data_IF_388026823102
#
_entry.id   IF_388026823102
#
_cell.length_a   1.000
_cell.length_b   1.000
_cell.length_c   1.000
_cell.angle_alpha   90.00
_cell.angle_beta   90.00
_cell.angle_gamma   90.00
#
_symmetry.space_group_name_H-M   'P 1'
#
loop_
_entity.id
_entity.type
_entity.pdbx_description
1 polymer ?
#
# COMPACT_ATOMS: atom_id res chain seq x y z
N UNK A 1 -7.60 19.79 0.06
CA UNK A 1 -7.68 18.91 0.99
C UNK A 1 -7.80 17.64 1.00
N UNK A 2 -7.05 16.42 1.47
CA UNK A 2 -7.53 15.05 0.67
C UNK A 2 -7.71 14.23 2.56
N UNK A 3 -8.73 13.54 2.57
CA UNK A 3 -9.17 12.68 3.84
C UNK A 3 -9.07 11.37 3.18
N UNK A 4 -7.60 10.75 4.31
CA UNK A 4 -8.01 9.63 4.30
C UNK A 4 -8.52 8.62 5.29
N UNK A 5 -9.86 8.69 4.32
CA UNK A 5 -10.71 7.59 4.88
C UNK A 5 -11.60 5.97 4.24
N UNK A 6 -10.45 5.81 3.98
CA UNK A 6 -10.48 4.06 3.64
C UNK A 6 -10.90 3.01 4.42
N UNK A 7 -10.07 3.55 5.42
CA UNK A 7 -10.71 2.35 6.66
C UNK A 7 -11.32 2.91 7.77
N UNK A 8 -13.03 2.38 6.91
CA UNK A 8 -14.32 3.14 7.34
C UNK A 8 -14.21 2.71 8.86
N UNK A 9 -13.87 1.80 9.47
CA UNK A 9 -14.07 1.56 11.05
C UNK A 9 -12.78 2.48 11.83
N UNK A 10 -11.95 2.84 11.14
CA UNK A 10 -11.33 4.37 11.92
C UNK A 10 -11.64 5.63 11.53
N UNK A 11 -12.53 5.66 10.12
CA UNK A 11 -12.07 7.10 9.79
C UNK A 11 -13.82 7.39 9.86
N UNK A 12 -14.33 7.86 10.80
CA UNK A 12 -15.42 8.03 11.07
C UNK A 12 -16.01 9.53 10.68
N UNK A 13 -17.32 10.01 10.55
CA UNK A 13 -17.70 11.09 10.12
C UNK A 13 -17.18 12.11 10.96
N UNK A 14 -17.43 11.62 12.24
CA UNK A 14 -16.88 12.81 13.64
C UNK A 14 -15.53 13.01 13.67
N UNK A 15 -14.82 12.32 13.08
CA UNK A 15 -12.98 12.29 13.32
C UNK A 15 -13.13 13.25 12.08
N UNK A 16 -13.66 12.62 11.05
CA UNK A 16 -13.28 14.21 9.62
C UNK A 16 -13.51 15.46 9.88
N UNK A 17 -14.69 15.60 10.63
CA UNK A 17 -15.60 16.74 11.22
C UNK A 17 -14.48 17.58 11.99
N UNK A 18 -13.90 17.24 13.16
CA UNK A 18 -13.34 16.99 14.30
C UNK A 18 -12.01 18.12 13.48
N UNK A 19 -11.27 17.26 12.68
CA UNK A 19 -10.08 17.30 11.75
C UNK A 19 -10.28 18.98 11.03
N UNK A 20 -11.29 18.80 9.94
CA UNK A 20 -11.39 20.52 9.46
C UNK A 20 -12.07 21.45 10.64
N UNK A 21 -12.61 21.10 12.17
CA UNK A 21 -12.93 22.22 12.39
C UNK A 21 -11.70 22.83 13.14
N UNK A 22 -10.73 21.34 13.20
CA UNK A 22 -9.47 22.24 13.98
C UNK A 22 -8.41 22.88 12.93
N UNK A 23 -8.36 22.63 11.73
CA UNK A 23 -7.50 23.43 10.68
C UNK A 23 -8.43 24.44 10.60
N UNK A 24 -9.58 24.79 10.47
CA UNK A 24 -10.32 25.97 10.18
C UNK A 24 -10.20 27.33 11.20
N UNK A 25 -10.18 26.77 12.48
CA UNK A 25 -9.95 27.25 14.07
C UNK A 25 -8.50 27.50 13.87
N UNK A 26 -7.34 26.91 13.31
CA UNK A 26 -6.32 27.32 13.56
C UNK A 26 -6.02 28.48 12.15
N UNK A 27 -7.14 28.88 11.35
CA UNK A 27 -6.96 29.48 10.37
C UNK A 27 -6.05 28.97 9.18
N UNK A 28 -5.75 27.65 9.36
CA UNK A 28 -5.56 26.75 8.07
C UNK A 28 -6.59 26.74 6.74
N UNK A 29 -7.03 27.38 6.20
CA UNK A 29 -7.50 27.01 5.09
C UNK A 29 -7.01 26.37 3.95
N UNK A 30 -7.55 25.73 2.68
CA UNK A 30 -7.77 25.32 1.64
C UNK A 30 -8.45 25.49 0.75
N UNK A 31 -7.98 25.19 -0.77
CA UNK A 31 -8.17 25.47 -1.69
C UNK A 31 -8.96 24.23 -2.40
N UNK A 32 -10.20 24.63 -2.54
CA UNK A 32 -11.65 23.76 -2.90
C UNK A 32 -11.87 22.76 -2.13
N UNK A 33 -12.87 21.95 -2.37
CA UNK A 33 -13.39 20.95 -1.18
C UNK A 33 -12.28 19.73 -0.91
N UNK A 34 -12.45 19.34 0.26
CA UNK A 34 -11.84 18.10 0.76
C UNK A 34 -12.16 17.10 0.05
N UNK A 35 -11.34 16.39 -0.35
CA UNK A 35 -11.41 14.69 -1.43
C UNK A 35 -11.49 13.51 -0.28
N UNK A 36 -12.41 12.92 -0.38
CA UNK A 36 -12.33 11.60 0.41
C UNK A 36 -11.64 10.54 -0.75
N UNK A 37 -10.71 9.92 0.10
CA UNK A 37 -10.14 9.20 -0.65
C UNK A 37 -10.84 7.51 -0.89
N UNK A 38 -11.65 7.44 0.04
CA UNK A 38 -12.90 6.18 -0.47
C UNK A 38 -13.54 6.49 -1.61
N UNK A 39 -14.34 7.57 -1.97
CA UNK A 39 -14.58 7.92 -2.96
C UNK A 39 -13.98 7.69 -4.39
N UNK A 40 -12.59 7.63 -4.45
CA UNK A 40 -11.70 7.55 -5.75
C UNK A 40 -11.27 5.93 -5.54
N UNK A 41 -11.66 4.88 -4.73
CA UNK A 41 -11.57 3.54 -4.90
C UNK A 41 -11.73 3.13 -5.95
N UNK A 42 -12.86 3.24 -7.18
CA UNK A 42 -12.85 2.81 -8.79
C UNK A 42 -11.68 3.21 -9.60
N UNK A 43 -11.08 4.39 -9.46
CA UNK A 43 -9.68 5.19 -9.64
C UNK A 43 -8.63 4.27 -9.01
N UNK A 44 -8.32 4.14 -8.12
CA UNK A 44 -7.28 3.35 -7.46
C UNK A 44 -7.19 1.86 -7.66
N UNK A 45 -8.28 1.05 -8.23
CA UNK A 45 -8.70 -0.32 -8.40
C UNK A 45 -7.90 -0.31 -9.95
N UNK A 46 -8.89 0.99 -11.25
CA UNK A 46 -7.94 0.74 -12.52
C UNK A 46 -6.61 0.85 -12.38
N UNK A 47 -5.93 2.01 -11.45
CA UNK A 47 -4.66 1.85 -11.64
C UNK A 47 -4.06 0.55 -11.76
N UNK A 48 -4.00 0.37 -9.98
CA UNK A 48 -3.54 -0.86 -9.36
C UNK A 48 -4.19 -2.53 -10.80
N UNK A 49 -4.85 -2.18 -11.41
CA UNK A 49 -4.99 -3.73 -12.88
C UNK A 49 -4.42 -2.96 -13.96
N UNK A 50 -4.17 -1.28 -14.13
CA UNK A 50 -3.21 -1.09 -14.92
C UNK A 50 -2.20 -1.80 -14.48
N UNK A 51 -1.23 -1.27 -13.55
CA UNK A 51 0.05 -1.90 -13.35
C UNK A 51 0.07 -3.59 -13.11
N UNK A 52 -1.01 -3.94 -12.97
CA UNK A 52 -1.12 -5.79 -13.44
C UNK A 52 -0.48 -6.25 -15.07
N UNK A 53 -1.41 -5.10 -15.95
CA UNK A 53 -1.15 -5.42 -17.27
C UNK A 53 -0.14 -4.82 -17.77
N UNK A 54 0.62 -4.43 -17.18
CA UNK A 54 1.88 -3.66 -17.55
C UNK A 54 2.80 -4.69 -16.89
N UNK A 55 2.95 -5.29 -15.93
CA UNK A 55 3.95 -6.43 -15.27
C UNK A 55 4.88 -5.76 -14.45
N UNK A 56 4.04 -4.36 -14.01
CA UNK A 56 4.48 -3.53 -12.61
C UNK A 56 3.95 -3.95 -11.07
N UNK A 57 3.22 -4.88 -11.53
CA UNK A 57 2.47 -5.37 -10.20
C UNK A 57 1.69 -7.06 -10.80
N UNK A 58 1.39 -7.85 -9.54
CA UNK A 58 0.85 -9.44 -9.82
C UNK A 58 0.19 -9.44 -8.43
N UNK A 59 -0.92 -10.75 -8.99
CA UNK A 59 -2.02 -10.52 -7.90
C UNK A 59 -1.12 -11.88 -6.83
N UNK A 60 -1.80 -11.87 -6.02
CA UNK A 60 -1.00 -12.70 -4.86
C UNK A 60 -2.19 -13.25 -3.84
N UNK A 61 -1.98 -14.44 -3.37
CA UNK A 61 -3.28 -15.34 -2.97
C UNK A 61 -3.06 -15.57 -1.79
N UNK A 62 -2.04 -15.43 -0.88
CA UNK A 62 -2.13 -15.98 0.30
C UNK A 62 -2.84 -15.58 1.54
N UNK A 63 -3.73 -16.59 1.98
CA UNK A 63 -4.65 -16.32 3.13
C UNK A 63 -3.29 -15.69 4.16
N UNK A 64 -4.13 -14.47 5.56
CA UNK A 64 -3.42 -13.84 6.36
C UNK A 64 -2.53 -15.29 7.59
N UNK A 65 -3.44 -16.54 7.28
CA UNK A 65 -2.46 -17.48 7.86
C UNK A 65 -1.20 -17.60 7.40
N UNK A 66 -1.11 -18.31 6.04
CA UNK A 66 0.32 -18.22 5.42
C UNK A 66 1.42 -16.88 5.40
N UNK A 67 0.33 -16.06 5.33
CA UNK A 67 1.24 -14.59 5.81
C UNK A 67 1.82 -14.65 6.39
N UNK A 68 1.69 -15.02 7.99
CA UNK A 68 1.48 -14.93 9.18
C UNK A 68 3.10 -16.49 9.61
N UNK A 69 2.77 -17.72 9.01
CA UNK A 69 3.63 -18.40 9.16
C UNK A 69 5.07 -17.99 8.19
N UNK A 70 5.01 -16.77 7.47
CA UNK A 70 5.54 -16.37 6.39
C UNK A 70 6.71 -15.65 7.74
N UNK A 71 6.30 -14.55 8.47
CA UNK A 71 6.75 -13.52 9.48
C UNK A 71 7.27 -14.71 10.42
N UNK A 72 6.76 -15.59 10.96
CA UNK A 72 7.27 -16.43 11.91
C UNK A 72 8.74 -17.38 11.31
N UNK A 73 8.60 -17.37 10.31
CA UNK A 73 9.83 -18.24 9.33
C UNK A 73 10.92 -17.41 9.55
N UNK A 74 10.39 -15.98 9.11
CA UNK A 74 11.54 -15.00 9.13
C UNK A 74 11.99 -14.64 10.98
N UNK A 75 11.31 -14.66 11.90
CA UNK A 75 11.69 -14.27 12.84
C UNK A 75 12.57 -15.60 13.43
N UNK A 76 12.25 -16.89 13.12
CA UNK A 76 13.10 -17.86 13.68
C UNK A 76 14.19 -17.51 13.20
N UNK A 77 14.50 -17.50 11.75
CA UNK A 77 15.47 -17.28 11.22
C UNK A 77 16.62 -15.67 11.51
N UNK A 78 16.30 -14.93 12.56
CA UNK A 78 16.68 -13.99 12.68
C UNK A 78 16.56 -12.55 11.57
N UNK A 79 15.54 -12.74 10.37
CA UNK A 79 15.25 -11.87 9.54
C UNK A 79 14.24 -10.82 10.02
N UNK A 80 14.48 -9.77 8.85
CA UNK A 80 12.87 -9.31 9.14
C UNK A 80 11.89 -9.44 7.95
N UNK A 81 11.00 -9.42 8.98
CA UNK A 81 9.29 -9.93 8.89
C UNK A 81 8.66 -9.29 7.34
N UNK A 82 9.16 -9.93 6.29
CA UNK A 82 8.68 -9.21 4.98
C UNK A 82 8.16 -10.59 4.38
N UNK A 83 7.57 -10.02 3.22
CA UNK A 83 6.69 -10.61 2.58
C UNK A 83 8.17 -11.07 1.59
N UNK A 84 7.71 -12.93 1.02
CA UNK A 84 9.01 -13.40 0.63
C UNK A 84 8.76 -13.14 -1.30
N UNK A 85 7.90 -12.92 -1.74
CA UNK A 85 7.58 -12.96 -3.13
C UNK A 85 7.22 -13.87 -3.78
N UNK A 86 6.08 -14.71 -3.41
CA UNK A 86 5.73 -15.97 -3.11
C UNK A 86 5.09 -16.21 -4.31
N UNK A 87 4.12 -15.55 -4.53
CA UNK A 87 3.35 -15.07 -6.34
C UNK A 87 3.73 -14.17 -7.30
N UNK A 88 5.44 -13.33 -6.64
CA UNK A 88 5.67 -12.49 -7.93
C UNK A 88 6.06 -12.97 -9.09
N UNK A 89 6.31 -14.43 -9.59
CA UNK A 89 6.76 -15.12 -10.35
C UNK A 89 5.93 -16.02 -10.88
N UNK A 90 5.34 -16.38 -9.88
CA UNK A 90 3.99 -17.38 -10.44
C UNK A 90 3.09 -17.50 -11.45
N UNK A 91 2.72 -18.72 -12.03
CA UNK A 91 2.16 -18.38 -13.08
C UNK A 91 -0.07 -18.36 -12.65
N UNK A 92 -0.45 -17.19 -13.64
CA UNK A 92 -1.50 -17.09 -13.01
C UNK A 92 -2.90 -18.02 -13.45
N UNK A 93 -2.59 -19.21 -13.80
CA UNK A 93 -3.25 -20.17 -14.05
C UNK A 93 -3.34 -21.32 -12.37
N UNK A 94 -2.23 -21.12 -11.61
CA UNK A 94 -1.91 -21.58 -10.49
C UNK A 94 -2.85 -20.75 -9.18
N UNK A 95 -3.58 -19.79 -9.63
CA UNK A 95 -4.81 -18.85 -9.00
C UNK A 95 -5.64 -19.58 -8.13
N UNK A 96 -5.79 -19.82 -6.73
CA UNK A 96 -6.96 -20.43 -6.22
C UNK A 96 -8.66 -20.22 -7.13
N UNK A 97 -9.26 -21.60 -7.61
CA UNK A 97 -10.63 -20.39 -7.75
C UNK A 97 -11.00 -19.87 -6.92
N UNK A 98 -12.24 -19.12 -8.00
CA UNK A 98 -12.78 -18.08 -6.58
C UNK A 98 -12.19 -17.01 -5.75
N UNK A 99 -11.01 -16.89 -5.82
CA UNK A 99 -10.23 -16.38 -4.53
C UNK A 99 -10.12 -14.91 -5.35
N UNK A 100 -10.30 -13.85 -4.38
CA UNK A 100 -10.30 -12.12 -5.14
C UNK A 100 -8.57 -12.23 -4.24
N UNK A 101 -7.48 -12.49 -4.88
CA UNK A 101 -5.82 -11.85 -5.00
C UNK A 101 -5.96 -10.22 -4.61
N UNK A 102 -5.15 -10.11 -3.52
CA UNK A 102 -4.35 -8.35 -3.46
C UNK A 102 -3.53 -8.52 -4.36
N UNK A 103 -3.42 -7.04 -4.68
CA UNK A 103 -2.60 -6.19 -5.66
C UNK A 103 -1.37 -6.14 -4.80
N UNK A 104 0.30 -6.91 -5.70
CA UNK A 104 0.93 -6.46 -4.75
C UNK A 104 1.99 -5.78 -6.01
N UNK A 105 2.75 -4.51 -5.78
CA UNK A 105 3.75 -4.03 -6.39
C UNK A 105 4.93 -4.47 -6.87
N UNK A 106 5.00 -4.84 -8.02
CA UNK A 106 6.65 -5.86 -8.19
C UNK A 106 7.98 -4.48 -8.16
N UNK A 107 8.29 -4.20 -7.09
CA UNK A 107 9.52 -3.09 -7.39
C UNK A 107 10.73 -4.12 -7.05
N UNK A 108 11.73 -3.61 -7.77
CA UNK A 108 13.00 -4.18 -8.42
C UNK A 108 13.64 -4.87 -6.96
N UNK A 109 14.13 -5.89 -6.68
CA UNK A 109 14.90 -6.21 -5.91
C UNK A 109 16.22 -6.10 -5.64
N UNK A 110 17.17 -5.80 -6.73
CA UNK A 110 18.49 -5.32 -6.57
C UNK A 110 18.77 -4.16 -6.69
N UNK A 111 19.94 -3.84 -6.19
CA UNK A 111 19.89 -1.96 -6.15
C UNK A 111 19.37 -1.43 -5.27
N UNK A 112 19.46 0.13 -5.41
CA UNK A 112 18.77 1.30 -4.24
C UNK A 112 17.77 2.13 -5.52
N UNK A 113 16.75 2.39 -4.51
CA UNK A 113 15.76 3.50 -4.43
C UNK A 113 16.53 4.73 -4.12
N UNK A 114 17.04 5.73 -4.89
CA UNK A 114 17.04 7.01 -4.03
C UNK A 114 16.42 8.30 -4.30
N UNK A 115 15.52 8.74 -2.99
CA UNK A 115 14.78 9.85 -3.12
C UNK A 115 15.07 11.29 -2.20
N UNK A 116 15.35 12.59 -3.41
CA UNK A 116 15.69 13.24 -2.84
C UNK A 116 14.88 14.37 -1.84
N UNK A 117 14.82 14.25 -0.67
CA UNK A 117 13.66 14.43 0.08
C UNK A 117 14.14 15.86 0.64
N UNK A 118 13.28 16.67 0.86
CA UNK A 118 13.19 18.05 0.77
C UNK A 118 13.94 18.41 2.27
N UNK A 119 13.57 17.87 3.36
CA UNK A 119 14.14 17.64 5.13
C UNK A 119 15.77 17.17 5.32
N UNK A 120 15.44 15.69 4.53
CA UNK A 120 16.33 14.97 5.02
C UNK A 120 17.31 15.09 3.67
N UNK A 121 17.58 15.53 2.70
CA UNK A 121 18.20 15.63 1.81
C UNK A 121 18.08 13.90 1.08
N UNK A 122 19.23 13.30 0.56
CA UNK A 122 19.32 12.30 -0.42
C UNK A 122 19.09 10.92 0.53
N UNK A 123 17.56 10.58 0.60
CA UNK A 123 17.74 9.24 1.48
C UNK A 123 17.58 7.85 0.13
N UNK A 124 18.44 7.09 0.97
CA UNK A 124 18.49 5.79 -0.16
C UNK A 124 17.91 4.19 0.65
N UNK A 125 17.34 3.69 0.06
CA UNK A 125 16.65 2.82 -0.14
C UNK A 125 16.72 1.63 -0.63
N UNK A 126 17.56 0.43 0.00
CA UNK A 126 18.08 -0.74 -0.78
C UNK A 126 16.74 -1.66 -1.24
N UNK A 127 16.53 -2.10 -2.47
CA UNK A 127 15.18 -2.74 -3.18
C UNK A 127 15.31 -3.75 -2.98
N UNK A 128 15.88 -4.49 -1.48
CA UNK A 128 15.93 -5.48 -0.88
C UNK A 128 14.82 -5.52 0.28
N UNK A 129 14.62 -4.52 0.32
CA UNK A 129 13.46 -3.51 1.37
C UNK A 129 12.33 -3.32 0.86
N UNK A 130 11.82 -2.96 -0.39
CA UNK A 130 10.64 -2.52 -0.69
C UNK A 130 10.15 -3.99 -1.24
N UNK A 131 8.72 -3.99 -1.28
CA UNK A 131 7.45 -4.92 -1.74
C UNK A 131 7.79 -4.78 -3.06
#
# INVERSE_FOLDING_TARGET
>A
LRIEDTDRERSTDAATSAILDGLTWLGLSWDGDAVSQFERAPRHREVAEELVRLGKAYYSYETSAELEAMREAARAKGLPPRYNGHWRERDPSEAPAGVRGAIRIKAPTEGETVVQDRVQGEVRFPNKDLD
#
